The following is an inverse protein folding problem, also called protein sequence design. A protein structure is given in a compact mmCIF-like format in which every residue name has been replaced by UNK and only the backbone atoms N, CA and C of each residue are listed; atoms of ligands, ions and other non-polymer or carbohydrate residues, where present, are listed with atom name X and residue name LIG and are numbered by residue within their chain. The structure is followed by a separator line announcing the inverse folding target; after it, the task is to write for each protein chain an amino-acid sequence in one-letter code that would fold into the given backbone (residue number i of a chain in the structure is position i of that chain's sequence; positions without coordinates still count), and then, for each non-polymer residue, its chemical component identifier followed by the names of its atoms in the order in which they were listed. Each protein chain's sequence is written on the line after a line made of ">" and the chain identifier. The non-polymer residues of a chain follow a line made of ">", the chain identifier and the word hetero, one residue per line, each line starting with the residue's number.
data_IF_228956868522
#
_entry.id   IF_228956868522
#
_cell.length_a   1.000
_cell.length_b   1.000
_cell.length_c   1.000
_cell.angle_alpha   90.00
_cell.angle_beta   90.00
_cell.angle_gamma   90.00
#
_symmetry.space_group_name_H-M   'P 1'
#
loop_
_entity.id
_entity.type
_entity.pdbx_description
1 polymer ?
#
# COMPACT_ATOMS: atom_id res chain seq x y z
N UNK A 1 -30.82 -28.97 58.06
CA UNK A 1 -31.42 -30.02 56.80
C UNK A 1 -30.89 -30.19 55.95
N UNK A 2 -29.41 -31.18 56.38
CA UNK A 2 -29.13 -32.36 54.99
C UNK A 2 -29.65 -33.27 55.15
N UNK A 3 -30.30 -34.44 54.04
CA UNK A 3 -30.38 -36.18 54.00
C UNK A 3 -29.41 -36.35 53.80
N UNK A 4 -28.46 -37.39 54.49
CA UNK A 4 -27.80 -38.23 53.99
C UNK A 4 -28.30 -39.67 53.74
N UNK A 5 -27.81 -40.14 52.64
CA UNK A 5 -28.57 -41.40 51.84
C UNK A 5 -27.97 -42.96 52.60
N UNK A 6 -29.04 -43.63 52.40
CA UNK A 6 -28.89 -45.24 53.44
C UNK A 6 -27.52 -46.18 52.53
N UNK A 7 -26.59 -45.13 52.31
CA UNK A 7 -25.15 -46.16 51.91
C UNK A 7 -24.57 -45.84 53.00
N UNK A 8 -24.26 -45.22 54.10
CA UNK A 8 -23.34 -44.94 54.98
C UNK A 8 -24.09 -45.47 56.41
N UNK A 9 -25.26 -46.54 56.55
CA UNK A 9 -25.57 -47.49 57.28
C UNK A 9 -25.74 -48.57 57.68
N UNK A 10 -24.34 -49.29 57.10
CA UNK A 10 -24.22 -50.54 57.03
C UNK A 10 -22.16 -50.78 57.47
N UNK A 11 -22.03 -49.88 58.26
CA UNK A 11 -20.97 -49.79 59.19
C UNK A 11 -20.85 -50.80 60.60
N UNK A 12 -22.25 -51.09 60.60
CA UNK A 12 -22.77 -51.79 61.92
C UNK A 12 -23.92 -53.37 61.46
N UNK A 13 -22.88 -53.85 61.17
CA UNK A 13 -23.05 -55.07 61.61
C UNK A 13 -21.96 -56.61 61.12
N UNK A 14 -21.66 -57.09 61.95
CA UNK A 14 -20.88 -58.66 61.17
C UNK A 14 -19.12 -58.66 61.34
N UNK A 15 -18.64 -58.58 62.05
CA UNK A 15 -17.63 -59.04 62.66
C UNK A 15 -17.15 -58.45 64.37
N UNK A 16 -17.80 -59.12 64.97
CA UNK A 16 -17.77 -59.88 66.42
C UNK A 16 -17.78 -61.38 66.40
N UNK A 17 -16.09 -61.47 65.77
CA UNK A 17 -15.53 -62.99 66.25
C UNK A 17 -14.21 -62.01 66.35
N UNK A 18 -13.27 -62.93 67.57
CA UNK A 18 -11.82 -62.91 67.79
C UNK A 18 -11.16 -61.73 67.81
N UNK A 19 -11.93 -60.37 68.47
CA UNK A 19 -10.76 -60.03 69.17
C UNK A 19 -9.82 -61.26 69.74
N UNK A 20 -8.75 -62.06 68.85
CA UNK A 20 -7.80 -62.88 69.11
C UNK A 20 -6.75 -61.71 68.55
N UNK A 21 -5.51 -61.47 69.67
CA UNK A 21 -4.22 -60.85 69.74
C UNK A 21 -3.63 -61.93 68.34
N UNK A 22 -3.64 -61.44 67.16
CA UNK A 22 -2.85 -61.19 66.61
C UNK A 22 -1.45 -60.59 67.03
N UNK A 23 -0.88 -61.34 67.86
CA UNK A 23 0.55 -61.36 68.53
C UNK A 23 1.14 -61.36 66.83
N UNK A 24 2.01 -60.54 66.76
CA UNK A 24 2.41 -60.85 65.14
C UNK A 24 3.33 -62.11 64.58
N UNK A 25 2.92 -62.80 63.81
CA UNK A 25 3.21 -64.64 64.19
C UNK A 25 4.60 -64.13 64.21
N UNK A 26 5.50 -63.73 64.58
CA UNK A 26 6.81 -63.77 64.59
C UNK A 26 7.77 -64.51 63.59
N UNK A 27 8.03 -65.95 64.38
CA UNK A 27 8.90 -66.67 63.49
C UNK A 27 7.94 -67.92 63.13
N UNK A 28 6.69 -67.71 63.40
CA UNK A 28 5.69 -68.75 63.50
C UNK A 28 5.36 -68.75 62.24
N UNK A 29 5.51 -70.20 61.28
CA UNK A 29 5.40 -70.14 59.70
C UNK A 29 6.67 -70.23 58.89
N UNK A 30 7.64 -69.61 58.94
CA UNK A 30 9.42 -69.36 58.37
C UNK A 30 8.85 -68.16 57.29
N UNK A 31 8.67 -67.51 58.04
CA UNK A 31 8.30 -66.33 57.00
C UNK A 31 9.61 -65.57 56.07
N UNK A 32 10.98 -66.23 56.37
CA UNK A 32 12.30 -65.90 56.04
C UNK A 32 12.58 -67.10 54.72
N UNK A 33 13.23 -66.36 53.67
CA UNK A 33 13.84 -67.17 52.70
C UNK A 33 14.33 -69.02 53.64
N UNK A 34 14.82 -69.62 52.54
CA UNK A 34 15.60 -70.53 52.83
C UNK A 34 17.22 -70.50 53.22
N UNK A 35 17.47 -70.91 53.71
CA UNK A 35 18.78 -71.32 55.07
C UNK A 35 18.66 -69.53 55.81
N UNK A 36 17.70 -68.85 55.88
CA UNK A 36 17.50 -67.76 56.14
C UNK A 36 17.34 -68.03 58.36
N UNK A 37 17.86 -67.05 59.40
CA UNK A 37 17.28 -67.48 60.45
C UNK A 37 16.42 -66.03 60.91
N UNK A 38 15.01 -66.53 61.65
CA UNK A 38 14.29 -65.53 61.94
C UNK A 38 14.20 -65.03 63.37
N UNK A 39 14.32 -63.97 64.11
CA UNK A 39 14.86 -63.44 64.93
C UNK A 39 13.43 -62.31 65.53
N UNK A 40 12.28 -62.63 66.39
CA UNK A 40 11.66 -61.90 66.98
C UNK A 40 11.83 -60.48 67.50
N UNK A 41 11.89 -59.59 66.55
CA UNK A 41 11.91 -58.08 67.07
C UNK A 41 10.64 -57.42 67.95
N UNK A 42 11.53 -56.48 68.93
CA UNK A 42 10.21 -55.67 69.84
C UNK A 42 8.61 -55.23 69.23
N UNK A 43 8.14 -55.72 69.41
CA UNK A 43 6.58 -55.70 68.84
C UNK A 43 5.83 -57.05 67.69
N UNK A 44 6.63 -57.82 67.96
CA UNK A 44 6.68 -59.49 67.09
C UNK A 44 6.32 -59.51 65.81
N UNK A 45 7.80 -58.57 65.24
CA UNK A 45 7.54 -58.52 63.88
C UNK A 45 9.06 -59.18 63.51
N UNK A 46 9.03 -60.22 62.98
CA UNK A 46 10.13 -60.97 62.11
C UNK A 46 10.94 -60.42 61.47
N UNK A 47 12.35 -60.56 61.72
CA UNK A 47 13.45 -60.18 61.26
C UNK A 47 14.27 -61.15 60.57
N UNK A 48 14.40 -61.46 59.44
CA UNK A 48 15.17 -62.61 58.72
C UNK A 48 16.49 -61.89 58.45
N UNK A 49 17.61 -62.80 58.96
CA UNK A 49 19.23 -62.02 58.97
C UNK A 49 19.75 -63.65 58.62
N UNK A 50 20.63 -63.41 57.33
CA UNK A 50 21.25 -64.93 57.13
C UNK A 50 22.03 -64.91 58.42
N UNK A 51 22.63 -66.68 58.41
CA UNK A 51 23.29 -67.18 59.99
C UNK A 51 24.88 -66.84 59.21
N UNK A 52 25.39 -66.53 60.40
CA UNK A 52 26.85 -66.21 60.17
C UNK A 52 27.35 -67.40 59.31
N UNK A 53 28.68 -66.91 58.40
CA UNK A 53 28.91 -67.63 57.09
C UNK A 53 27.80 -67.89 55.40
N UNK A 54 26.71 -67.19 55.81
CA UNK A 54 25.66 -67.39 54.86
C UNK A 54 25.43 -65.76 54.48
N UNK A 55 25.34 -65.95 52.90
CA UNK A 55 25.28 -64.33 52.53
C UNK A 55 23.97 -64.43 51.03
N UNK A 56 23.49 -63.23 50.81
CA UNK A 56 22.56 -63.08 50.34
C UNK A 56 21.23 -62.00 50.54
N UNK A 57 19.89 -62.82 50.05
CA UNK A 57 18.41 -61.67 50.57
C UNK A 57 18.44 -62.78 51.79
N UNK A 58 17.92 -62.44 52.73
CA UNK A 58 17.27 -63.31 54.07
C UNK A 58 15.70 -63.53 53.95
N UNK A 59 15.02 -62.57 52.95
CA UNK A 59 14.13 -63.11 52.42
C UNK A 59 13.41 -64.32 52.05
N UNK A 60 14.41 -64.30 50.65
CA UNK A 60 14.63 -65.44 49.27
C UNK A 60 15.28 -66.37 49.84
N UNK A 61 16.54 -66.54 49.33
CA UNK A 61 17.58 -67.58 49.96
C UNK A 61 19.13 -66.99 50.63
N UNK A 62 19.10 -67.15 52.09
CA UNK A 62 20.43 -67.33 51.89
C UNK A 62 21.40 -68.48 51.73
N UNK A 63 22.69 -68.31 50.81
CA UNK A 63 23.92 -69.37 50.63
C UNK A 63 24.54 -69.24 51.14
N UNK A 64 25.41 -70.15 51.29
CA UNK A 64 26.79 -70.48 52.36
C UNK A 64 28.31 -69.35 51.55
N UNK A 65 28.06 -68.49 52.30
CA UNK A 65 29.03 -66.83 51.59
C UNK A 65 30.48 -67.69 51.42
N UNK A 66 30.52 -67.49 50.12
CA UNK A 66 31.88 -67.60 50.02
C UNK A 66 33.21 -66.95 50.39
N UNK A 67 32.88 -65.58 50.84
CA UNK A 67 33.75 -65.07 52.59
C UNK A 67 32.86 -64.34 53.00
N UNK A 68 33.31 -63.67 54.09
CA UNK A 68 32.87 -62.85 55.03
C UNK A 68 33.21 -61.65 55.02
N UNK A 69 34.74 -62.09 54.92
CA UNK A 69 35.80 -60.31 54.87
C UNK A 69 36.64 -60.63 53.67
N UNK A 70 37.17 -59.40 52.97
CA UNK A 70 37.89 -59.41 51.94
C UNK A 70 39.09 -60.00 51.99
N UNK A 71 39.56 -60.38 53.22
CA UNK A 71 40.77 -61.21 53.60
C UNK A 71 40.55 -62.89 53.68
N UNK A 72 39.27 -63.15 53.33
CA UNK A 72 39.15 -64.66 52.78
C UNK A 72 38.94 -64.67 51.09
N UNK A 73 39.34 -64.00 50.14
CA UNK A 73 39.33 -63.88 49.10
C UNK A 73 40.71 -63.42 48.57
N UNK A 74 41.03 -63.93 47.31
CA UNK A 74 42.28 -63.97 46.70
C UNK A 74 43.01 -62.11 46.53
N UNK A 75 44.07 -61.84 46.44
CA UNK A 75 44.32 -60.56 46.52
C UNK A 75 44.07 -59.96 45.99
N UNK A 76 43.50 -60.50 44.74
CA UNK A 76 43.33 -59.17 43.42
C UNK A 76 41.68 -59.33 43.34
N UNK A 77 40.63 -59.69 44.30
CA UNK A 77 39.14 -60.19 44.62
C UNK A 77 38.93 -59.80 45.95
N UNK A 78 37.64 -58.62 45.85
CA UNK A 78 37.23 -58.34 47.32
C UNK A 78 35.66 -58.43 47.46
N UNK A 79 35.10 -58.87 48.88
CA UNK A 79 34.12 -59.66 49.53
C UNK A 79 33.04 -58.52 48.88
N UNK A 80 31.95 -59.01 47.95
CA UNK A 80 30.97 -58.44 48.24
C UNK A 80 29.78 -59.17 48.23
N UNK A 81 28.81 -58.91 49.15
CA UNK A 81 27.61 -59.37 49.16
C UNK A 81 27.68 -61.28 49.29
N UNK A 82 28.98 -61.64 49.97
CA UNK A 82 29.59 -62.88 50.29
C UNK A 82 30.36 -63.71 49.24
N UNK A 83 30.35 -63.00 47.88
CA UNK A 83 31.00 -63.73 47.01
C UNK A 83 32.26 -62.63 46.49
N UNK A 84 33.60 -63.54 46.02
CA UNK A 84 34.77 -63.04 45.55
C UNK A 84 34.81 -62.53 44.45
N UNK A 85 34.74 -60.85 44.31
CA UNK A 85 34.52 -60.58 43.02
C UNK A 85 35.76 -59.77 42.94
N UNK A 86 35.84 -59.63 41.39
CA UNK A 86 36.84 -58.58 40.84
C UNK A 86 36.54 -56.85 41.33
N UNK A 87 37.28 -56.24 42.06
CA UNK A 87 36.92 -55.04 42.63
C UNK A 87 36.26 -54.12 41.78
N UNK A 88 37.21 -54.12 40.27
CA UNK A 88 38.09 -53.40 39.37
C UNK A 88 36.16 -53.26 38.31
N UNK A 89 35.63 -54.17 38.24
CA UNK A 89 34.34 -54.35 37.53
C UNK A 89 33.29 -53.19 37.92
N UNK A 90 33.17 -51.96 36.88
CA UNK A 90 32.57 -51.01 37.22
C UNK A 90 32.78 -50.00 37.99
N UNK A 91 34.11 -50.14 38.68
CA UNK A 91 34.90 -49.19 39.69
C UNK A 91 35.41 -48.22 39.06
N UNK A 92 36.24 -48.04 37.78
CA UNK A 92 36.63 -46.80 37.38
C UNK A 92 35.78 -46.39 35.94
N UNK A 93 35.98 -44.88 36.02
CA UNK A 93 35.75 -44.55 34.64
C UNK A 93 36.50 -44.83 33.28
N UNK A 94 35.75 -44.03 32.41
CA UNK A 94 35.98 -44.18 31.11
C UNK A 94 37.58 -43.73 31.12
N UNK A 95 38.48 -44.64 30.35
CA UNK A 95 40.07 -44.65 29.95
C UNK A 95 41.01 -44.68 31.39
N UNK A 96 40.26 -45.05 32.32
CA UNK A 96 40.85 -45.17 33.63
C UNK A 96 41.77 -46.84 33.72
N UNK A 97 42.96 -47.06 33.77
CA UNK A 97 43.62 -48.38 34.19
C UNK A 97 42.90 -49.03 35.77
N UNK A 98 42.32 -49.44 36.00
CA UNK A 98 41.97 -50.16 37.05
C UNK A 98 43.16 -51.72 37.81
N UNK A 99 44.33 -51.31 38.67
CA UNK A 99 44.70 -52.34 39.38
C UNK A 99 43.86 -52.61 40.61
N UNK A 100 43.65 -54.20 41.32
CA UNK A 100 43.29 -54.89 42.15
C UNK A 100 44.60 -54.71 43.26
N UNK A 101 44.02 -53.65 44.18
CA UNK A 101 45.27 -54.05 45.55
C UNK A 101 44.73 -53.58 46.76
N UNK A 102 44.84 -55.06 47.52
CA UNK A 102 44.50 -54.69 48.79
C UNK A 102 42.76 -55.21 48.80
N UNK A 103 42.18 -55.86 47.78
CA UNK A 103 41.12 -55.97 47.74
C UNK A 103 40.39 -54.73 47.62
N UNK A 104 40.96 -53.44 47.45
CA UNK A 104 40.46 -52.56 46.78
C UNK A 104 40.61 -52.06 45.42
N UNK A 105 39.80 -51.51 44.32
CA UNK A 105 39.72 -51.06 42.88
C UNK A 105 40.58 -49.83 43.31
N UNK A 106 42.03 -49.56 42.52
CA UNK A 106 42.71 -48.75 42.32
C UNK A 106 42.77 -48.54 41.00
N UNK A 107 41.96 -46.97 40.69
CA UNK A 107 42.09 -46.08 39.56
C UNK A 107 43.23 -45.16 39.16
N UNK A 108 43.83 -45.87 38.03
CA UNK A 108 44.50 -44.73 37.68
C UNK A 108 44.51 -43.48 36.35
N UNK A 109 44.95 -42.87 35.56
CA UNK A 109 44.95 -42.53 34.53
C UNK A 109 46.46 -43.05 33.68
N UNK A 110 46.00 -43.88 32.96
CA UNK A 110 47.17 -43.99 31.97
C UNK A 110 48.17 -42.90 31.78
N UNK A 111 49.61 -43.55 31.29
CA UNK A 111 50.27 -41.93 30.77
C UNK A 111 49.92 -41.55 29.51
N UNK A 112 49.89 -40.05 29.35
CA UNK A 112 49.42 -39.19 28.25
C UNK A 112 47.99 -38.99 28.85
N UNK A 113 47.27 -39.42 30.07
CA UNK A 113 45.98 -39.01 30.35
C UNK A 113 45.77 -38.52 31.72
N UNK A 114 44.62 -37.31 31.83
CA UNK A 114 44.68 -36.79 33.28
C UNK A 114 42.83 -36.62 33.37
N UNK A 115 43.25 -36.01 34.61
CA UNK A 115 41.54 -36.40 35.31
C UNK A 115 40.84 -37.37 36.51
N UNK A 116 39.99 -37.40 37.08
CA UNK A 116 39.33 -38.02 37.41
C UNK A 116 39.50 -40.08 37.38
N UNK A 117 40.40 -40.67 37.55
CA UNK A 117 40.37 -42.06 37.31
C UNK A 117 38.92 -42.83 38.45
N UNK A 118 38.39 -42.24 38.50
CA UNK A 118 36.78 -43.29 38.88
C UNK A 118 35.55 -42.20 38.14
N UNK A 119 35.79 -40.87 37.53
CA UNK A 119 34.84 -40.09 36.78
C UNK A 119 35.44 -40.64 34.93
N UNK A 120 36.31 -39.92 34.71
CA UNK A 120 36.98 -40.01 33.40
C UNK A 120 38.32 -39.39 33.71
N UNK A 121 39.14 -40.64 32.67
CA UNK A 121 40.45 -39.69 32.14
C UNK A 121 40.57 -39.53 30.49
N UNK A 122 40.77 -38.38 30.58
CA UNK A 122 41.06 -37.29 29.32
C UNK A 122 43.15 -37.72 28.58
N UNK A 123 43.01 -37.27 27.56
CA UNK A 123 44.11 -36.87 27.21
C UNK A 123 44.82 -35.96 27.41
N UNK A 124 46.07 -35.95 28.35
CA UNK A 124 46.53 -34.75 29.12
C UNK A 124 46.85 -33.53 27.61
N UNK A 125 47.19 -33.70 26.57
CA UNK A 125 47.56 -33.02 25.22
C UNK A 125 45.78 -32.63 24.76
N UNK A 126 45.47 -31.42 24.75
CA UNK A 126 44.69 -30.48 24.47
C UNK A 126 44.48 -30.74 22.91
N UNK A 127 45.67 -31.11 22.20
CA UNK A 127 45.59 -31.10 20.42
C UNK A 127 45.57 -32.26 20.26
N UNK A 128 45.72 -33.60 20.68
CA UNK A 128 45.28 -34.50 20.74
C UNK A 128 43.81 -35.30 20.81
N UNK A 129 43.13 -34.32 21.91
CA UNK A 129 41.42 -34.47 21.54
C UNK A 129 40.80 -33.84 20.71
N UNK A 130 41.30 -33.66 19.40
CA UNK A 130 40.75 -32.83 18.18
C UNK A 130 41.33 -33.54 17.42
N UNK A 131 42.37 -34.74 17.42
CA UNK A 131 42.83 -35.50 16.45
C UNK A 131 42.99 -36.93 16.45
N UNK A 132 42.08 -37.82 15.89
CA UNK A 132 41.77 -37.07 14.51
C UNK A 132 40.36 -36.62 14.96
N UNK A 133 39.72 -35.01 14.23
CA UNK A 133 38.27 -34.86 14.71
C UNK A 133 37.38 -35.17 15.13
N UNK A 134 36.87 -35.14 16.61
CA UNK A 134 35.78 -36.00 16.83
C UNK A 134 34.24 -35.11 16.01
N UNK A 135 34.61 -33.81 15.49
CA UNK A 135 33.52 -32.93 14.99
C UNK A 135 33.08 -33.35 13.95
N UNK A 136 32.33 -33.36 13.33
CA UNK A 136 31.76 -33.13 12.01
C UNK A 136 32.38 -32.44 11.13
N UNK A 137 31.89 -32.15 9.56
CA UNK A 137 32.57 -31.48 8.50
C UNK A 137 32.31 -30.38 8.57
N UNK A 138 33.24 -29.33 8.16
CA UNK A 138 32.55 -27.66 8.21
C UNK A 138 32.59 -27.20 9.74
N UNK A 139 32.95 -28.00 11.00
CA UNK A 139 33.69 -27.50 12.36
C UNK A 139 34.54 -27.10 12.73
N UNK A 140 35.01 -26.16 13.56
CA UNK A 140 35.90 -26.37 14.55
C UNK A 140 35.37 -27.07 15.87
N UNK A 141 36.88 -27.53 15.76
CA UNK A 141 36.65 -28.34 17.53
C UNK A 141 38.00 -27.75 18.18
N UNK A 142 37.48 -27.35 19.77
CA UNK A 142 38.13 -26.50 20.46
C UNK A 142 38.40 -27.47 21.75
N UNK A 143 39.06 -27.11 22.69
CA UNK A 143 39.14 -28.28 23.48
C UNK A 143 38.53 -26.65 25.01
N UNK A 144 37.69 -26.93 26.03
CA UNK A 144 36.90 -26.29 27.10
C UNK A 144 36.93 -26.71 27.89
N UNK A 145 37.73 -26.52 28.81
CA UNK A 145 37.50 -27.16 30.46
C UNK A 145 38.26 -29.04 30.22
N UNK A 146 38.88 -29.30 29.10
CA UNK A 146 39.50 -30.35 28.77
C UNK A 146 38.31 -31.06 28.39
N UNK A 147 37.47 -30.72 27.65
CA UNK A 147 35.85 -31.41 26.42
C UNK A 147 36.32 -31.07 25.55
N UNK A 148 36.55 -31.81 24.43
CA UNK A 148 36.64 -31.68 22.72
C UNK A 148 35.41 -30.96 22.14
N UNK A 149 35.21 -29.66 22.56
CA UNK A 149 34.34 -28.89 22.14
C UNK A 149 33.90 -28.59 20.52
N UNK A 150 32.61 -29.17 20.00
CA UNK A 150 32.63 -28.62 18.42
C UNK A 150 31.48 -27.28 18.29
N UNK A 151 31.88 -26.50 17.40
CA UNK A 151 31.17 -25.65 16.54
C UNK A 151 31.00 -25.46 14.96
N UNK A 152 30.01 -24.82 14.46
CA UNK A 152 29.90 -24.92 13.09
C UNK A 152 31.05 -23.30 12.91
N UNK A 153 31.92 -23.59 11.87
CA UNK A 153 32.37 -22.51 11.15
C UNK A 153 31.59 -20.95 10.66
N UNK A 154 32.18 -19.75 10.91
CA UNK A 154 31.20 -18.76 10.83
C UNK A 154 30.90 -18.93 9.26
N UNK A 155 29.28 -18.98 9.05
CA UNK A 155 28.67 -18.36 7.80
C UNK A 155 27.94 -20.60 7.86
N UNK A 156 28.24 -21.31 8.39
CA UNK A 156 27.52 -22.49 8.40
C UNK A 156 26.54 -22.62 9.84
N UNK A 157 25.72 -23.53 9.09
CA UNK A 157 24.53 -24.03 10.06
C UNK A 157 23.80 -25.81 10.32
N UNK A 158 23.93 -25.85 11.49
CA UNK A 158 23.39 -27.15 11.18
C UNK A 158 23.82 -27.72 12.74
N UNK A 159 24.25 -29.22 13.11
CA UNK A 159 24.90 -29.98 14.27
C UNK A 159 26.10 -30.03 14.08
N UNK A 160 27.18 -29.23 15.15
CA UNK A 160 28.23 -29.51 15.09
C UNK A 160 28.83 -30.68 15.44
N UNK A 161 28.56 -31.85 15.85
CA UNK A 161 28.71 -33.07 16.12
C UNK A 161 28.50 -34.29 14.46
N UNK A 162 27.52 -33.77 14.05
CA UNK A 162 27.41 -34.23 12.61
C UNK A 162 27.96 -33.59 11.26
N UNK A 163 27.97 -32.54 11.59
CA UNK A 163 28.32 -31.41 10.50
C UNK A 163 27.52 -30.27 9.99
N UNK A 164 28.12 -29.04 9.44
CA UNK A 164 27.29 -28.08 9.60
C UNK A 164 27.79 -27.70 7.98
N UNK A 165 26.03 -27.50 7.42
CA UNK A 165 26.16 -26.44 5.77
C UNK A 165 25.70 -25.16 5.97
N UNK A 166 26.50 -24.65 4.64
CA UNK A 166 25.21 -23.71 4.23
C UNK A 166 24.28 -23.34 4.06
N UNK A 167 23.56 -22.01 4.75
CA UNK A 167 22.20 -22.32 4.85
C UNK A 167 21.51 -21.90 3.61
N UNK A 168 22.57 -21.85 2.46
CA UNK A 168 21.74 -22.24 0.60
C UNK A 168 23.54 -21.94 -0.18
N UNK A 169 22.93 -22.99 -1.18
CA UNK A 169 23.89 -23.25 -2.19
C UNK A 169 23.35 -22.41 -3.52
N UNK A 170 22.11 -22.92 -3.70
CA UNK A 170 21.31 -22.12 -5.20
C UNK A 170 19.77 -21.59 -4.56
N UNK A 171 19.24 -20.66 -5.48
CA UNK A 171 18.18 -20.08 -4.75
C UNK A 171 17.11 -20.84 -4.56
N UNK A 172 16.81 -21.85 -5.20
CA UNK A 172 15.47 -22.84 -4.73
C UNK A 172 15.75 -22.87 -2.99
N UNK A 173 16.60 -23.11 -2.55
CA UNK A 173 16.95 -23.40 -1.33
C UNK A 173 16.59 -22.84 -0.05
N UNK A 174 16.58 -21.23 -0.79
CA UNK A 174 15.42 -20.24 0.12
C UNK A 174 13.91 -20.38 -0.11
N UNK A 175 13.17 -19.15 0.63
CA UNK A 175 11.95 -19.24 0.36
C UNK A 175 11.81 -18.20 -0.94
N UNK A 176 10.04 -18.65 -1.31
CA UNK A 176 9.72 -18.10 -2.72
C UNK A 176 10.33 -16.47 -3.08
N UNK A 177 10.47 -15.48 -1.47
CA UNK A 177 10.72 -14.61 -1.62
C UNK A 177 11.83 -13.83 -1.47
N UNK A 178 13.34 -14.78 -1.18
CA UNK A 178 14.61 -15.02 -0.83
C UNK A 178 15.09 -15.29 -2.36
N UNK A 179 16.63 -15.11 -2.07
CA UNK A 179 17.57 -15.76 -2.96
C UNK A 179 18.73 -15.71 -2.38
N UNK A 180 19.81 -16.76 -2.54
CA UNK A 180 20.67 -17.14 -2.38
C UNK A 180 21.76 -16.14 -2.23
N UNK A 181 22.20 -15.22 -1.45
CA UNK A 181 23.38 -14.41 -1.73
C UNK A 181 24.45 -14.49 -0.43
N UNK A 182 25.69 -15.09 -0.98
CA UNK A 182 26.67 -15.59 -0.13
C UNK A 182 26.82 -16.28 1.02
N UNK A 183 25.97 -17.44 0.60
CA UNK A 183 25.73 -19.02 1.33
C UNK A 183 24.68 -18.65 2.56
N UNK A 184 23.94 -17.31 2.23
CA UNK A 184 22.77 -17.01 3.09
C UNK A 184 21.44 -16.54 2.12
N UNK A 185 20.00 -17.08 2.74
CA UNK A 185 18.87 -16.78 2.53
C UNK A 185 18.43 -14.76 2.69
N UNK A 186 19.04 -14.17 1.77
CA UNK A 186 18.16 -12.79 1.76
C UNK A 186 16.95 -12.73 0.86
N UNK A 187 16.53 -11.42 1.68
CA UNK A 187 14.89 -11.35 1.02
C UNK A 187 15.35 -10.93 -0.69
N UNK A 188 14.93 -11.10 -1.97
CA UNK A 188 15.56 -10.72 -3.09
C UNK A 188 15.57 -9.42 -3.24
N UNK A 189 14.29 -8.68 -2.74
CA UNK A 189 13.56 -7.16 -2.95
C UNK A 189 14.96 -6.33 -2.34
N UNK A 190 15.70 -7.04 -1.39
CA UNK A 190 17.26 -6.31 -0.61
C UNK A 190 17.85 -5.77 -1.90
N UNK A 191 17.70 -6.21 -2.94
CA UNK A 191 18.36 -6.15 -4.18
C UNK A 191 17.89 -4.91 -5.36
N UNK A 192 16.97 -4.25 -4.94
CA UNK A 192 16.15 -2.88 -5.71
C UNK A 192 16.94 -2.05 -4.99
N UNK A 193 17.54 -1.06 -5.95
CA UNK A 193 18.37 0.50 -6.18
C UNK A 193 18.15 1.25 -5.29
N UNK A 194 18.61 1.80 -4.80
CA UNK A 194 18.12 3.29 -3.88
C UNK A 194 16.53 4.31 -4.90
N UNK A 195 15.71 4.07 -3.75
CA UNK A 195 14.39 4.84 -4.43
C UNK A 195 13.72 3.97 -5.21
N UNK A 196 14.23 3.00 -5.61
CA UNK A 196 13.34 2.32 -6.38
C UNK A 196 11.89 1.31 -5.36
N UNK A 197 11.26 0.51 -6.35
CA UNK A 197 10.16 -0.06 -5.79
C UNK A 197 10.40 -1.32 -6.35
N UNK A 198 9.79 -2.56 -5.52
CA UNK A 198 9.95 -3.76 -5.56
C UNK A 198 8.51 -4.08 -6.07
N UNK A 199 8.21 -4.60 -6.73
CA UNK A 199 6.65 -4.85 -7.63
C UNK A 199 6.58 -6.40 -7.23
N UNK A 200 7.92 -7.11 -6.67
CA UNK A 200 7.26 -8.66 -6.55
C UNK A 200 8.80 -9.57 -6.79
N UNK A 201 8.79 -10.76 -6.79
CA UNK A 201 9.62 -11.52 -6.84
C UNK A 201 9.34 -12.62 -8.01
N UNK A 202 10.28 -13.19 -8.85
CA UNK A 202 10.33 -13.76 -9.92
C UNK A 202 11.28 -14.54 -10.26
N UNK A 203 11.17 -15.63 -10.12
CA UNK A 203 12.53 -17.20 -10.01
C UNK A 203 13.28 -16.51 -8.78
N UNK A 204 13.06 -16.31 -7.65
CA UNK A 204 14.08 -15.87 -6.44
C UNK A 204 14.89 -14.31 -7.08
N UNK A 205 14.76 -13.63 -8.22
CA UNK A 205 15.33 -12.13 -8.72
C UNK A 205 13.84 -11.34 -7.94
N UNK A 206 14.72 -10.20 -7.56
CA UNK A 206 13.67 -8.78 -7.14
C UNK A 206 13.36 -8.40 -9.03
N UNK A 207 11.62 -8.21 -9.12
CA UNK A 207 11.27 -6.95 -10.02
C UNK A 207 11.33 -5.82 -9.52
N UNK A 208 12.41 -4.87 -9.88
CA UNK A 208 12.63 -3.50 -9.41
C UNK A 208 12.46 -2.89 -10.74
N UNK A 209 10.85 -1.58 -10.05
CA UNK A 209 10.66 -0.39 -10.90
C UNK A 209 11.09 0.91 -10.45
N UNK A 210 11.32 1.89 -11.11
CA UNK A 210 11.30 2.94 -10.58
C UNK A 210 10.01 3.78 -10.57
N UNK A 211 9.42 4.47 -9.41
CA UNK A 211 7.93 5.11 -9.34
C UNK A 211 7.74 5.67 -10.15
N UNK A 212 6.48 6.58 -10.33
CA UNK A 212 5.92 7.26 -11.99
C UNK A 212 6.76 8.46 -11.28
N UNK A 213 7.41 9.26 -12.39
CA UNK A 213 8.08 10.35 -12.40
C UNK A 213 9.52 10.45 -12.45
N UNK A 214 10.29 8.83 -12.02
CA UNK A 214 11.60 8.68 -11.49
C UNK A 214 12.31 8.13 -12.40
N UNK A 215 13.51 8.64 -13.02
CA UNK A 215 14.54 8.31 -13.98
C UNK A 215 15.61 7.79 -13.39
N UNK A 216 16.33 6.72 -14.00
CA UNK A 216 17.29 5.93 -13.78
C UNK A 216 17.47 4.42 -13.93
N UNK A 217 18.27 3.55 -13.33
CA UNK A 217 18.10 2.17 -13.61
C UNK A 217 17.20 1.73 -11.89
N UNK A 218 16.43 1.01 -11.92
CA UNK A 218 15.99 0.24 -10.75
C UNK A 218 16.56 -0.51 -9.79
N UNK A 219 17.20 -1.27 -10.47
CA UNK A 219 18.66 -1.84 -9.73
C UNK A 219 19.81 -1.05 -9.33
N UNK A 220 19.91 -0.03 -9.41
CA UNK A 220 21.07 0.74 -8.71
C UNK A 220 20.64 2.17 -8.33
N UNK A 221 19.61 2.97 -8.75
CA UNK A 221 18.89 4.51 -8.27
C UNK A 221 18.24 4.85 -8.78
N UNK A 222 16.57 5.74 -8.99
CA UNK A 222 15.92 5.77 -8.83
C UNK A 222 15.95 7.39 -8.85
N UNK A 223 15.98 8.14 -9.26
CA UNK A 223 15.63 9.71 -9.02
C UNK A 223 14.56 10.57 -9.39
N UNK A 224 14.44 11.41 -9.19
CA UNK A 224 12.94 12.54 -9.92
C UNK A 224 13.79 13.41 -11.07
N UNK A 225 12.71 13.14 -12.02
CA UNK A 225 13.00 13.75 -13.62
C UNK A 225 14.23 15.33 -13.26
N UNK A 226 13.23 16.32 -12.28
CA UNK A 226 13.43 17.34 -11.94
C UNK A 226 13.62 17.39 -10.15
N UNK A 227 14.55 18.59 -10.09
CA UNK A 227 14.10 19.05 -8.45
C UNK A 227 13.79 20.33 -8.40
N UNK A 228 13.72 21.15 -9.24
CA UNK A 228 12.80 22.52 -9.22
C UNK A 228 13.05 22.36 -10.78
N UNK A 229 12.01 23.82 -11.24
CA UNK A 229 11.71 24.24 -12.78
C UNK A 229 12.90 24.15 -13.82
N UNK A 230 14.02 25.05 -13.05
CA UNK A 230 14.99 25.26 -13.68
C UNK A 230 15.77 23.60 -14.49
N UNK A 231 15.46 22.34 -14.14
CA UNK A 231 15.77 21.21 -14.26
C UNK A 231 15.41 20.41 -15.31
N UNK A 232 13.72 21.61 -15.98
CA UNK A 232 12.87 20.81 -16.54
C UNK A 232 13.62 21.69 -18.27
N UNK A 233 12.79 20.91 -19.37
CA UNK A 233 13.14 21.54 -20.83
C UNK A 233 12.48 22.38 -20.87
N UNK A 234 12.26 23.34 -22.03
CA UNK A 234 11.11 24.50 -22.56
C UNK A 234 9.82 23.45 -22.88
N UNK A 235 9.88 22.42 -23.47
CA UNK A 235 8.58 21.85 -23.43
C UNK A 235 7.94 21.25 -22.46
N UNK A 236 8.25 21.53 -21.36
CA UNK A 236 7.61 21.25 -20.07
C UNK A 236 8.15 21.59 -18.85
N UNK A 237 8.11 23.08 -18.60
CA UNK A 237 9.29 24.06 -17.78
C UNK A 237 8.73 23.65 -16.08
N UNK A 238 7.82 22.97 -15.34
CA UNK A 238 7.01 23.20 -14.38
C UNK A 238 7.55 21.98 -13.78
N UNK A 239 8.14 21.72 -13.02
CA UNK A 239 8.62 20.85 -12.26
C UNK A 239 7.46 20.52 -10.84
N UNK A 240 6.40 19.51 -11.16
CA UNK A 240 5.36 19.05 -10.19
C UNK A 240 5.84 17.68 -9.15
N UNK A 241 6.10 17.68 -8.44
CA UNK A 241 6.66 16.71 -7.75
C UNK A 241 7.54 15.34 -8.36
N UNK A 242 8.69 16.22 -8.80
CA UNK A 242 9.64 15.30 -9.47
C UNK A 242 9.49 15.16 -10.86
N UNK A 243 8.64 16.01 -10.98
CA UNK A 243 8.33 15.36 -12.79
C UNK A 243 8.20 16.81 -13.77
N UNK A 244 8.27 16.82 -14.82
CA UNK A 244 9.09 17.62 -15.64
C UNK A 244 7.40 17.86 -16.58
N UNK A 245 6.59 18.98 -16.64
CA UNK A 245 5.36 18.85 -16.67
C UNK A 245 4.96 20.20 -17.53
N UNK A 246 4.09 19.71 -18.62
CA UNK A 246 3.63 21.14 -19.76
C UNK A 246 2.69 22.12 -19.17
N UNK A 247 2.74 22.94 -18.45
CA UNK A 247 1.42 23.88 -17.80
C UNK A 247 0.58 24.11 -18.78
N UNK A 248 1.17 24.25 -20.03
CA UNK A 248 -0.46 24.39 -21.43
C UNK A 248 -1.46 22.94 -21.58
N UNK A 249 -0.81 21.87 -20.73
CA UNK A 249 -1.99 20.64 -20.71
C UNK A 249 -2.42 20.78 -20.31
N UNK A 250 -3.83 21.04 -20.77
CA UNK A 250 -5.42 21.10 -20.27
C UNK A 250 -6.02 22.61 -19.71
N UNK A 251 -4.76 23.36 -19.79
CA UNK A 251 -4.55 25.08 -19.11
C UNK A 251 -5.54 25.80 -20.17
N UNK A 252 -6.19 25.68 -21.44
CA UNK A 252 -6.30 26.38 -22.48
C UNK A 252 -7.82 25.62 -22.95
N UNK A 253 -8.73 26.06 -23.73
CA UNK A 253 -10.18 25.98 -24.02
C UNK A 253 -9.73 25.02 -25.62
N UNK A 254 -10.80 24.86 -26.06
CA UNK A 254 -10.66 23.72 -27.19
C UNK A 254 -10.30 24.58 -28.38
N UNK A 255 -9.14 24.17 -28.97
CA UNK A 255 -8.72 25.32 -30.34
C UNK A 255 -8.28 26.81 -30.15
N UNK A 256 -7.63 26.91 -28.91
CA UNK A 256 -6.83 28.21 -28.14
C UNK A 256 -5.61 27.69 -28.23
N UNK A 257 -4.53 29.07 -28.48
CA UNK A 257 -3.12 28.98 -28.95
C UNK A 257 -2.28 28.93 -27.00
N UNK A 258 -1.92 28.17 -26.46
CA UNK A 258 -1.82 28.25 -25.55
C UNK A 258 0.07 28.84 -25.58
N UNK A 259 0.90 29.93 -25.02
CA UNK A 259 1.65 30.42 -24.38
C UNK A 259 2.27 30.98 -23.40
N UNK A 260 3.26 30.36 -23.15
CA UNK A 260 3.81 30.79 -22.03
C UNK A 260 4.32 31.93 -21.25
N UNK A 261 4.27 32.34 -20.09
CA UNK A 261 4.35 33.66 -19.53
C UNK A 261 4.99 33.38 -18.19
N UNK A 262 6.53 32.99 -18.52
CA UNK A 262 7.21 32.13 -17.41
C UNK A 262 6.39 30.73 -17.17
N UNK A 263 6.10 30.46 -16.45
CA UNK A 263 5.42 29.08 -15.52
C UNK A 263 3.73 29.07 -15.90
N UNK A 264 3.26 30.19 -16.16
CA UNK A 264 1.59 30.58 -16.07
C UNK A 264 1.52 30.62 -17.89
N UNK A 265 0.09 29.51 -17.97
CA UNK A 265 -0.31 29.51 -19.19
C UNK A 265 -1.36 30.83 -19.59
N UNK A 266 -0.88 31.78 -20.59
CA UNK A 266 -1.63 32.24 -21.30
C UNK A 266 -2.51 32.14 -22.56
N UNK A 267 -3.75 32.07 -22.68
CA UNK A 267 -4.56 31.31 -23.48
C UNK A 267 -4.96 32.44 -24.62
N UNK A 268 -4.89 32.07 -25.97
CA UNK A 268 -5.22 33.05 -26.62
C UNK A 268 -5.82 32.24 -28.29
N UNK A 269 -7.01 32.88 -28.73
CA UNK A 269 -7.47 32.62 -29.94
C UNK A 269 -6.86 32.72 -31.05
N UNK A 270 -6.66 31.43 -31.47
CA UNK A 270 -5.84 31.85 -32.87
C UNK A 270 -6.33 32.45 -33.99
N UNK A 271 -5.61 33.66 -34.99
CA UNK A 271 -5.94 34.05 -35.94
C UNK A 271 -7.38 33.73 -36.19
N UNK A 272 -7.99 35.01 -36.89
CA UNK A 272 -9.46 33.96 -37.56
C UNK A 272 -10.46 33.56 -36.50
N UNK A 273 -10.34 33.15 -35.34
CA UNK A 273 -10.75 33.01 -34.68
C UNK A 273 -11.47 33.85 -33.61
N UNK A 274 -12.69 33.59 -32.45
CA UNK A 274 -13.26 34.38 -31.49
C UNK A 274 -13.66 33.86 -30.48
N UNK A 275 -14.26 33.63 -29.40
CA UNK A 275 -14.75 33.11 -28.66
C UNK A 275 -14.08 33.40 -27.03
N UNK A 276 -14.14 32.64 -25.98
CA UNK A 276 -13.21 32.46 -24.57
C UNK A 276 -12.61 32.11 -24.91
N UNK A 277 -10.87 31.88 -24.89
CA UNK A 277 -9.73 31.23 -24.59
C UNK A 277 -9.35 29.91 -23.64
N UNK A 278 -10.24 30.10 -22.67
CA UNK A 278 -10.57 29.12 -21.77
C UNK A 278 -11.42 28.05 -21.73
N UNK A 279 -12.33 28.34 -23.05
CA UNK A 279 -13.10 27.23 -22.90
C UNK A 279 -13.50 26.97 -24.32
N UNK A 280 -13.30 27.75 -25.19
CA UNK A 280 -13.54 27.14 -27.10
C UNK A 280 -13.19 28.78 -27.69
N UNK A 281 -12.53 28.43 -28.64
CA UNK A 281 -12.43 29.27 -30.00
C UNK A 281 -13.25 28.77 -31.10
N UNK A 282 -13.90 29.82 -31.50
CA UNK A 282 -14.59 29.66 -32.85
C UNK A 282 -14.31 30.20 -33.82
N UNK A 283 -14.39 29.39 -35.28
CA UNK A 283 -14.18 30.94 -36.39
C UNK A 283 -14.94 31.98 -36.01
N UNK A 284 -14.26 33.33 -36.41
CA UNK A 284 -15.20 34.05 -36.61
C UNK A 284 -16.24 34.62 -37.48
N UNK A 285 -17.49 35.03 -37.34
CA UNK A 285 -18.82 35.01 -38.10
C UNK A 285 -19.15 36.46 -38.31
N UNK A 286 -19.65 36.66 -39.16
CA UNK A 286 -20.29 38.14 -39.76
C UNK A 286 -21.31 38.69 -38.57
N UNK A 287 -21.47 38.01 -37.55
CA UNK A 287 -22.30 37.76 -36.34
C UNK A 287 -21.53 38.98 -35.00
N UNK A 288 -20.50 38.08 -35.01
CA UNK A 288 -19.58 38.30 -34.23
C UNK A 288 -18.93 40.05 -34.05
N UNK A 289 -19.70 40.79 -35.39
CA UNK A 289 -19.35 42.19 -35.44
C UNK A 289 -19.82 42.79 -34.57
N UNK A 290 -21.09 42.10 -33.97
CA UNK A 290 -22.24 43.07 -33.00
C UNK A 290 -22.03 42.54 -31.70
N UNK A 291 -21.37 42.01 -31.34
CA UNK A 291 -21.23 41.15 -30.15
C UNK A 291 -19.46 41.61 -29.24
N UNK A 292 -19.57 42.39 -28.17
CA UNK A 292 -20.58 43.19 -27.74
C UNK A 292 -21.01 44.13 -28.96
N UNK A 293 -22.38 44.74 -28.75
CA UNK A 293 -23.06 45.65 -29.98
C UNK A 293 -22.15 47.31 -30.05
N UNK A 294 -21.14 47.10 -30.81
CA UNK A 294 -20.32 48.60 -30.89
C UNK A 294 -21.45 49.54 -31.11
N UNK A 295 -22.34 49.77 -31.47
CA UNK A 295 -23.49 51.18 -31.49
C UNK A 295 -23.98 52.00 -30.48
N UNK A 296 -24.33 53.14 -31.04
CA UNK A 296 -24.58 53.79 -29.74
C UNK A 296 -25.88 53.62 -28.98
N UNK A 297 -26.38 54.11 -28.28
CA UNK A 297 -27.12 53.85 -27.23
C UNK A 297 -29.00 53.86 -28.19
N UNK A 298 -29.74 53.55 -28.04
CA UNK A 298 -30.98 52.85 -28.59
C UNK A 298 -30.62 52.44 -30.21
N UNK A 299 -29.44 51.42 -30.50
CA UNK A 299 -28.85 51.80 -31.91
C UNK A 299 -29.42 50.25 -31.76
N UNK A 300 -29.59 49.57 -33.33
CA UNK A 300 -29.38 48.03 -33.44
C UNK A 300 -27.95 47.85 -34.30
N UNK A 301 -27.36 47.08 -33.97
CA UNK A 301 -25.87 46.66 -34.84
C UNK A 301 -26.77 45.54 -35.90
N UNK A 302 -26.52 45.50 -36.75
CA UNK A 302 -26.48 44.39 -38.00
C UNK A 302 -25.36 43.68 -38.68
N UNK A 303 -24.95 42.82 -39.02
CA UNK A 303 -24.04 42.45 -40.16
C UNK A 303 -23.99 42.92 -41.36
N UNK A 304 -22.90 43.57 -41.80
CA UNK A 304 -22.71 44.27 -43.00
C UNK A 304 -21.27 44.48 -43.67
N UNK A 305 -21.65 45.26 -44.79
CA UNK A 305 -20.03 45.62 -45.61
C UNK A 305 -20.21 47.00 -45.93
N UNK A 306 -18.67 47.34 -45.71
CA UNK A 306 -18.25 48.72 -46.41
C UNK A 306 -18.48 48.87 -47.93
N UNK A 307 -18.16 49.98 -48.61
CA UNK A 307 -18.43 50.20 -49.91
C UNK A 307 -16.98 49.81 -50.63
N UNK A 308 -16.17 49.01 -49.60
CA UNK A 308 -14.85 47.97 -50.50
C UNK A 308 -15.78 46.47 -50.60
N UNK A 309 -16.57 46.34 -49.81
CA UNK A 309 -17.24 45.34 -49.78
C UNK A 309 -16.42 44.09 -48.20
N UNK A 310 -15.75 44.81 -47.82
CA UNK A 310 -15.30 44.19 -46.18
C UNK A 310 -16.33 44.36 -45.18
N UNK A 311 -16.85 43.10 -44.73
CA UNK A 311 -17.38 42.80 -43.69
C UNK A 311 -17.40 43.70 -42.58
N UNK A 312 -18.02 44.50 -41.78
CA UNK A 312 -18.64 45.97 -41.23
C UNK A 312 -20.05 45.37 -40.13
N UNK A 313 -19.50 46.15 -39.06
CA UNK A 313 -21.09 46.27 -38.43
C UNK A 313 -21.79 47.65 -38.64
N UNK A 314 -22.62 47.29 -39.22
CA UNK A 314 -23.78 48.90 -39.10
C UNK A 314 -25.23 49.16 -38.66
N UNK A 315 -24.76 50.03 -37.60
CA UNK A 315 -25.62 50.32 -37.20
C UNK A 315 -26.80 51.62 -37.55
N UNK A 316 -28.16 50.95 -36.97
CA UNK A 316 -29.02 51.68 -37.23
C UNK A 316 -29.95 52.04 -36.32
N UNK A 317 -30.72 53.28 -36.04
CA UNK A 317 -31.66 53.30 -34.86
C UNK A 317 -32.63 52.11 -34.83
N UNK A 318 -33.57 51.91 -33.60
CA UNK A 318 -34.21 51.29 -33.40
C UNK A 318 -35.60 51.75 -33.48
N UNK A 319 -36.79 51.35 -34.00
CA UNK A 319 -37.62 51.66 -34.44
C UNK A 319 -38.48 52.48 -33.48
N UNK A 320 -38.66 53.69 -34.13
CA UNK A 320 -39.32 55.01 -32.97
C UNK A 320 -38.17 55.77 -32.20
N UNK A 321 -36.67 55.46 -33.13
CA UNK A 321 -35.49 56.24 -32.48
C UNK A 321 -34.93 56.85 -33.82
N UNK A 322 -34.43 57.95 -34.11
CA UNK A 322 -34.05 59.03 -35.00
C UNK A 322 -32.36 59.73 -34.30
N UNK A 323 -31.47 60.09 -35.21
CA UNK A 323 -30.08 60.68 -34.89
C UNK A 323 -29.13 60.15 -35.14
N UNK A 324 -27.56 60.22 -34.53
CA UNK A 324 -26.60 59.39 -34.99
C UNK A 324 -26.72 57.79 -34.14
N UNK A 325 -26.43 56.80 -35.17
CA UNK A 325 -26.54 55.40 -34.90
C UNK A 325 -25.02 55.05 -33.99
N UNK A 326 -24.47 55.53 -34.09
CA UNK A 326 -23.12 55.14 -33.56
C UNK A 326 -22.64 55.81 -32.47
N UNK A 327 -23.13 56.95 -32.22
CA UNK A 327 -23.16 57.92 -30.67
C UNK A 327 -24.94 57.51 -30.08
N UNK A 328 -25.88 57.94 -30.09
CA UNK A 328 -27.06 57.44 -29.66
C UNK A 328 -27.91 58.12 -29.93
N UNK A 329 -29.04 57.04 -30.52
CA UNK A 329 -30.27 57.73 -30.73
C UNK A 329 -30.88 58.05 -29.90
N UNK A 330 -32.20 59.03 -30.30
CA UNK A 330 -32.69 59.92 -29.43
C UNK A 330 -34.09 59.54 -30.08
N UNK A 331 -35.38 59.58 -29.00
CA UNK A 331 -36.71 59.01 -29.65
C UNK A 331 -37.17 60.05 -30.38
N UNK A 332 -37.74 59.06 -31.17
CA UNK A 332 -38.39 60.27 -32.60
C UNK A 332 -39.79 60.76 -31.78
N UNK A 333 -40.03 61.35 -32.56
CA UNK A 333 -41.25 62.78 -32.32
C UNK A 333 -42.57 61.67 -32.35
N UNK A 334 -43.36 60.83 -33.04
CA UNK A 334 -43.98 60.06 -33.20
C UNK A 334 -43.37 58.78 -33.87
N UNK A 335 -44.15 57.82 -33.41
CA UNK A 335 -43.95 55.89 -34.00
C UNK A 335 -45.48 55.98 -34.94
N UNK A 336 -46.19 56.48 -34.98
CA UNK A 336 -47.86 56.78 -35.95
C UNK A 336 -47.77 57.78 -36.15
N UNK A 337 -49.10 58.22 -37.35
CA UNK A 337 -50.12 59.10 -37.75
C UNK A 337 -50.63 59.63 -36.58
N UNK A 338 -51.00 58.78 -35.69
CA UNK A 338 -51.89 59.27 -34.28
C UNK A 338 -51.14 60.18 -33.17
N UNK A 339 -50.01 59.81 -33.14
CA UNK A 339 -49.11 60.90 -32.32
C UNK A 339 -48.86 62.09 -32.88
N UNK A 340 -49.00 62.73 -34.06
CA UNK A 340 -49.22 63.81 -34.69
C UNK A 340 -49.88 64.59 -34.58
N UNK A 341 -50.01 65.86 -34.83
CA UNK A 341 -51.40 66.78 -35.45
C UNK A 341 -51.82 66.32 -36.38
N UNK A 342 -53.07 66.79 -36.47
CA UNK A 342 -54.00 66.50 -37.86
C UNK A 342 -53.50 66.62 -39.40
N UNK A 343 -52.66 68.22 -39.37
CA UNK A 343 -52.10 68.49 -40.22
C UNK A 343 -50.96 67.73 -40.67
N UNK A 344 -50.15 67.07 -40.02
CA UNK A 344 -48.78 66.30 -39.85
C UNK A 344 -48.84 64.68 -40.15
N UNK A 345 -48.15 64.50 -40.29
CA UNK A 345 -48.17 63.25 -41.04
C UNK A 345 -46.45 61.85 -40.14
N UNK A 346 -46.38 61.63 -39.61
CA UNK A 346 -45.23 60.65 -38.90
C UNK A 346 -44.68 60.21 -40.33
N UNK A 347 -43.88 60.89 -40.92
CA UNK A 347 -42.45 60.08 -41.21
C UNK A 347 -41.20 60.43 -40.60
N UNK A 348 -41.00 59.23 -41.13
CA UNK A 348 -39.21 59.10 -40.32
C UNK A 348 -39.07 59.33 -38.67
N UNK A 349 -40.32 58.69 -38.29
CA UNK A 349 -40.55 59.12 -36.91
C UNK A 349 -40.31 60.54 -36.54
N UNK A 350 -40.72 61.42 -37.79
CA UNK A 350 -40.47 63.11 -37.49
C UNK A 350 -42.01 63.18 -37.44
N UNK A 351 -43.04 64.20 -36.71
CA UNK A 351 -43.72 64.64 -37.26
C UNK A 351 -43.83 66.46 -38.90
N UNK A 352 -44.22 65.80 -40.06
CA UNK A 352 -44.01 66.55 -41.18
C UNK A 352 -45.15 66.28 -41.76
N UNK A 353 -44.92 68.09 -42.59
CA UNK A 353 -45.80 68.38 -43.24
C UNK A 353 -46.68 67.29 -44.39
N UNK A 354 -47.21 66.57 -44.86
CA UNK A 354 -47.43 65.38 -45.72
C UNK A 354 -47.85 66.03 -47.11
N UNK A 355 -47.52 67.24 -47.24
CA UNK A 355 -47.45 68.17 -48.22
C UNK A 355 -46.28 68.24 -49.25
N UNK A 356 -45.29 68.15 -48.93
CA UNK A 356 -44.09 68.74 -49.29
C UNK A 356 -43.94 67.55 -49.77
N UNK A 357 -43.69 68.10 -51.58
CA UNK A 357 -43.28 67.14 -52.86
C UNK A 357 -44.17 65.82 -53.17
N UNK A 358 -45.23 66.34 -52.55
CA UNK A 358 -46.54 65.19 -52.91
C UNK A 358 -47.48 65.16 -54.21
N UNK A 359 -47.25 66.37 -54.33
CA UNK A 359 -48.91 67.20 -55.32
C UNK A 359 -47.94 67.27 -56.88
N UNK A 360 -48.61 67.22 -57.73
CA UNK A 360 -48.16 67.52 -58.96
C UNK A 360 -47.74 69.17 -58.65
N UNK A 361 -47.42 69.26 -60.10
CA UNK A 361 -46.93 70.72 -60.55
C UNK A 361 -48.18 71.84 -61.36
N UNK A 362 -48.24 72.69 -60.09
CA UNK A 362 -49.56 73.52 -60.17
C UNK A 362 -50.84 73.28 -59.37
N UNK A 363 -50.56 71.98 -59.13
CA UNK A 363 -51.70 71.66 -58.35
C UNK A 363 -51.28 72.37 -56.59
N UNK A 364 -52.64 72.44 -55.74
CA UNK A 364 -52.98 73.38 -54.00
C UNK A 364 -52.52 71.60 -53.42
N UNK A 365 -52.23 71.96 -52.41
CA UNK A 365 -52.00 70.58 -51.70
C UNK A 365 -52.07 71.44 -50.16
N UNK A 366 -53.75 70.60 -49.41
CA UNK A 366 -54.24 70.68 -47.98
C UNK A 366 -53.76 68.99 -47.58
N UNK A 367 -52.50 69.52 -46.32
CA UNK A 367 -53.08 67.91 -45.46
C UNK A 367 -54.25 67.84 -44.46
N UNK A 368 -54.47 66.85 -45.08
CA UNK A 368 -56.59 66.06 -44.05
C UNK A 368 -56.13 64.71 -43.62
N UNK A 369 -56.47 64.26 -42.82
CA UNK A 369 -55.80 63.20 -41.23
C UNK A 369 -54.51 62.37 -42.38
N UNK A 370 -53.48 63.07 -41.90
CA UNK A 370 -52.08 63.17 -41.81
C UNK A 370 -52.01 62.61 -43.80
N UNK A 371 -52.52 62.76 -44.38
CA UNK A 371 -52.45 62.64 -46.05
C UNK A 371 -52.43 63.78 -46.64
N UNK A 372 -51.39 63.52 -47.87
CA UNK A 372 -51.78 65.22 -48.74
C UNK A 372 -52.74 64.81 -49.56
N UNK A 373 -53.85 65.81 -49.70
CA UNK A 373 -55.00 66.04 -50.53
C UNK A 373 -54.04 66.88 -51.61
N UNK A 374 -54.17 66.42 -52.76
CA UNK A 374 -53.53 67.20 -53.92
C UNK A 374 -55.12 67.89 -55.11
N UNK A 375 -54.83 69.00 -54.68
CA UNK A 375 -56.38 69.60 -55.55
C UNK A 375 -55.87 70.29 -56.35
N UNK A 376 -56.51 70.64 -58.22
CA UNK A 376 -56.38 71.33 -59.36
C UNK A 376 -57.09 72.67 -59.08
N UNK A 377 -56.69 73.79 -58.38
CA UNK A 377 -56.91 75.37 -58.01
C UNK A 377 -58.32 75.57 -59.56
N UNK A 378 -59.01 76.47 -58.87
CA UNK A 378 -60.12 76.55 -60.05
C UNK A 378 -59.46 77.94 -61.10
N UNK A 379 -60.31 77.01 -62.33
CA UNK A 379 -59.59 77.50 -63.90
C UNK A 379 -58.60 76.26 -64.20
N UNK A 380 -57.98 75.33 -63.72
CA UNK A 380 -57.16 74.39 -64.36
C UNK A 380 -58.14 72.89 -63.70
N UNK A 381 -57.51 72.20 -64.84
CA UNK A 381 -57.69 70.20 -64.67
C UNK A 381 -56.48 69.27 -65.03
N UNK A 382 -56.83 68.25 -65.04
CA UNK A 382 -55.66 67.61 -65.11
C UNK A 382 -55.58 66.70 -64.09
N UNK A 383 -54.42 65.62 -63.52
CA UNK A 383 -54.09 64.99 -62.22
C UNK A 383 -53.47 65.63 -61.43
N UNK A 384 -54.08 65.95 -60.14
CA UNK A 384 -53.52 66.90 -58.80
C UNK A 384 -51.59 66.25 -58.82
N UNK A 385 -51.85 64.97 -58.77
CA UNK A 385 -51.06 64.31 -58.04
C UNK A 385 -49.42 64.26 -59.30
N UNK A 386 -50.01 64.74 -60.53
CA UNK A 386 -48.90 64.23 -61.77
C UNK A 386 -48.82 66.36 -62.31
N UNK A 387 -49.84 66.57 -62.34
CA UNK A 387 -49.92 68.33 -63.16
C UNK A 387 -51.23 68.89 -63.07
N UNK A 388 -51.27 70.27 -63.18
CA UNK A 388 -52.75 70.91 -63.66
C UNK A 388 -52.30 71.86 -64.39
N UNK A 389 -53.20 72.21 -65.58
CA UNK A 389 -53.55 72.95 -66.23
C UNK A 389 -54.57 73.84 -66.62
N UNK A 390 -54.92 75.05 -67.08
CA UNK A 390 -55.56 75.46 -67.61
C UNK A 390 -56.58 75.11 -68.50
N UNK A 391 -58.03 75.08 -67.99
CA UNK A 391 -59.25 74.36 -68.85
C UNK A 391 -59.69 75.23 -69.64
N UNK A 392 -59.26 75.04 -70.65
CA UNK A 392 -60.43 75.91 -72.20
C UNK A 392 -61.96 75.75 -72.16
N UNK A 393 -61.95 76.72 -71.75
CA UNK A 393 -63.75 77.07 -71.61
C UNK A 393 -64.06 77.32 -73.38
N UNK A 394 -64.68 76.58 -74.16
CA UNK A 394 -65.31 77.19 -75.46
C UNK A 394 -66.99 77.31 -74.83
N UNK A 395 -67.68 78.71 -75.64
CA UNK A 395 -68.44 79.33 -75.01
C UNK A 395 -69.65 78.51 -75.66
N UNK A 396 -70.70 77.60 -74.99
CA UNK A 396 -71.95 76.59 -75.92
C UNK A 396 -72.96 78.22 -76.11
N UNK A 397 -73.08 78.13 -77.43
CA UNK A 397 -73.80 79.17 -78.26
C UNK A 397 -75.53 78.27 -77.85
N UNK A 398 -76.52 78.98 -77.60
CA UNK A 398 -77.61 79.19 -77.47
C UNK A 398 -78.46 79.28 -78.63
N UNK A 399 -79.48 78.45 -79.31
CA UNK A 399 -80.16 78.72 -80.45
C UNK A 399 -81.67 78.61 -80.07
N UNK A 400 -82.17 79.71 -80.46
CA UNK A 400 -83.71 79.75 -80.18
C UNK A 400 -84.17 78.79 -81.21
#
# INVERSE_FOLDING_TARGET
>A
MIRLSSKQLLALTVVLSSCALTLGQGCFGNPCGTNAVCQEAAGGRPVCSCPPGHSGNPLTHCHRAECLDSIECRFDQACKNGHCVNPCVGACGPNANCEPRNHIAVCSCPRGYEGDPFNSCRLSDPEQQCHPSPCGVNTKCEVLNGVPTCSCVTGFIGNPLTGCRHECEIDQECGPQEMCQGFKCVAACSQCGKGATCSGVANHRAVCECPKGYIGSPHTECRPECYGDVDCPSNRPACFYGICKNTCEGACGIGADCHLRGLTPVCSCPRDMTGDPFIRCRPFTAQDLCEPNPCGTNAQCVPGHDNTGKERPVCTCLPGYTGNSLSHCVRGECQSDAECPSNRACINYECVNPCINKCGSGATCEPKNHVAVCQCPHGTSGDALLSCRQSRTYPVARYH
#
